data_IF_959424601979
#
_entry.id   IF_959424601979
#
_cell.length_a   1.000
_cell.length_b   1.000
_cell.length_c   1.000
_cell.angle_alpha   90.00
_cell.angle_beta   90.00
_cell.angle_gamma   90.00
#
_symmetry.space_group_name_H-M   'P 1'
#
loop_
_entity.id
_entity.type
_entity.pdbx_description
1 polymer ?
#
# COMPACT_ATOMS: atom_id res chain seq x y z
N UNK A 1 5.85 -9.41 1.88
CA UNK A 1 5.46 -10.58 1.58
C UNK A 1 5.29 -11.66 3.09
N UNK A 2 4.37 -11.78 4.08
CA UNK A 2 4.12 -12.55 5.37
C UNK A 2 3.62 -13.65 5.00
N UNK A 3 4.08 -14.65 5.72
CA UNK A 3 2.90 -15.88 6.43
C UNK A 3 2.34 -15.83 7.74
N UNK A 4 1.02 -16.15 7.48
CA UNK A 4 0.74 -16.02 8.98
C UNK A 4 0.35 -18.09 9.53
N UNK A 5 0.99 -18.25 10.67
CA UNK A 5 0.75 -19.58 11.07
C UNK A 5 -0.17 -19.83 12.50
N UNK A 6 -1.13 -20.64 12.12
CA UNK A 6 -2.23 -20.90 13.44
C UNK A 6 -0.95 -21.44 14.44
N UNK A 7 -1.34 -20.79 15.68
CA UNK A 7 -0.79 -20.89 16.62
C UNK A 7 -0.89 -22.61 17.48
N UNK A 8 -1.28 -23.04 17.37
CA UNK A 8 -1.62 -24.88 17.32
C UNK A 8 -0.51 -25.54 16.45
N UNK A 9 0.22 -24.89 15.18
CA UNK A 9 0.73 -25.44 14.63
C UNK A 9 2.18 -25.76 15.40
N UNK A 10 2.91 -25.07 16.25
CA UNK A 10 3.90 -25.39 17.02
C UNK A 10 3.78 -26.94 17.99
N UNK A 11 2.61 -27.21 18.21
CA UNK A 11 2.36 -28.71 18.90
C UNK A 11 2.41 -29.36 17.71
N UNK A 12 1.97 -29.40 16.43
CA UNK A 12 2.15 -30.16 15.25
C UNK A 12 3.31 -30.16 15.12
N UNK A 13 4.13 -29.20 14.99
CA UNK A 13 5.60 -29.29 14.64
C UNK A 13 6.86 -30.13 15.81
N UNK A 14 5.65 -30.16 17.17
CA UNK A 14 6.58 -31.12 18.22
C UNK A 14 6.08 -32.43 17.98
N UNK A 15 5.03 -32.83 17.64
CA UNK A 15 4.80 -34.20 17.49
C UNK A 15 5.19 -34.91 16.21
N UNK A 16 5.82 -33.91 15.65
CA UNK A 16 6.50 -34.89 13.97
C UNK A 16 7.83 -33.94 13.64
N UNK A 17 8.75 -35.23 14.23
CA UNK A 17 10.14 -34.39 14.52
C UNK A 17 10.93 -34.46 12.59
N UNK A 18 9.82 -35.24 11.86
CA UNK A 18 10.44 -34.46 9.80
C UNK A 18 8.96 -34.08 9.42
N UNK A 19 8.58 -32.69 9.82
CA UNK A 19 7.49 -32.27 8.91
C UNK A 19 7.85 -32.28 7.11
N UNK A 20 6.61 -31.89 7.12
CA UNK A 20 6.98 -31.90 5.17
C UNK A 20 7.76 -30.56 4.62
N UNK A 21 9.02 -30.20 4.15
CA UNK A 21 8.87 -29.18 3.76
C UNK A 21 8.06 -27.70 3.22
N UNK A 22 8.12 -26.93 3.66
CA UNK A 22 7.11 -25.72 2.92
C UNK A 22 7.93 -25.17 2.15
N UNK A 23 7.21 -25.07 0.78
CA UNK A 23 7.40 -24.83 -0.52
C UNK A 23 6.96 -23.99 -1.02
N UNK A 24 7.02 -22.90 -1.44
CA UNK A 24 6.14 -22.18 -2.72
C UNK A 24 7.21 -21.50 -3.75
N UNK A 25 5.69 -20.98 -4.61
CA UNK A 25 6.25 -20.25 -5.67
C UNK A 25 5.74 -19.17 -5.87
N UNK A 26 6.36 -17.81 -6.71
CA UNK A 26 5.88 -16.88 -6.40
C UNK A 26 5.59 -16.63 -8.10
N UNK A 27 4.70 -16.34 -8.79
CA UNK A 27 4.59 -15.91 -9.95
C UNK A 27 4.59 -14.76 -10.28
N UNK A 28 4.87 -14.02 -11.42
CA UNK A 28 4.97 -12.68 -11.89
C UNK A 28 6.17 -11.91 -11.37
N UNK A 29 6.87 -12.43 -11.53
CA UNK A 29 8.65 -12.38 -10.54
C UNK A 29 8.88 -11.55 -11.46
N UNK A 30 8.99 -11.39 -12.81
CA UNK A 30 9.58 -10.60 -13.40
C UNK A 30 9.16 -9.07 -13.38
N UNK A 31 8.25 -8.79 -12.52
CA UNK A 31 7.56 -7.38 -12.22
C UNK A 31 8.68 -7.06 -11.13
N UNK A 32 9.59 -7.81 -9.98
CA UNK A 32 9.81 -7.11 -8.90
C UNK A 32 11.41 -6.87 -9.83
N UNK A 33 11.95 -5.95 -8.85
CA UNK A 33 12.97 -5.55 -9.28
C UNK A 33 14.17 -5.49 -8.07
N UNK A 34 13.86 -5.61 -6.92
CA UNK A 34 14.91 -6.13 -6.17
C UNK A 34 13.73 -6.55 -5.10
N UNK A 35 14.40 -8.05 -4.76
CA UNK A 35 14.07 -8.80 -4.04
C UNK A 35 15.23 -9.28 -2.62
N UNK A 36 14.65 -9.22 -1.69
CA UNK A 36 15.60 -9.61 -0.53
C UNK A 36 14.60 -10.69 0.59
N UNK A 37 14.57 -12.01 -0.02
CA UNK A 37 14.53 -13.00 0.76
C UNK A 37 14.72 -13.03 2.12
N UNK A 38 14.13 -13.37 3.36
CA UNK A 38 14.72 -13.50 4.89
C UNK A 38 15.91 -14.68 4.63
N UNK A 39 16.75 -14.06 5.05
CA UNK A 39 18.34 -15.11 5.05
C UNK A 39 18.36 -15.92 6.07
N UNK A 40 17.40 -16.20 7.02
CA UNK A 40 17.04 -17.17 8.41
C UNK A 40 16.12 -17.98 8.05
N UNK A 41 15.38 -18.04 7.08
CA UNK A 41 14.00 -18.20 7.47
C UNK A 41 13.84 -19.47 5.47
N UNK A 42 14.61 -18.74 4.69
CA UNK A 42 14.17 -19.04 3.30
C UNK A 42 15.40 -19.54 2.95
N UNK A 43 15.66 -21.05 2.41
CA UNK A 43 16.92 -21.24 1.44
C UNK A 43 17.04 -20.83 0.11
N UNK A 44 18.30 -20.03 -0.28
CA UNK A 44 18.13 -19.02 -0.74
C UNK A 44 19.14 -19.84 -2.24
N UNK A 45 17.85 -20.58 -3.30
CA UNK A 45 18.49 -21.48 -4.19
C UNK A 45 18.78 -20.14 -5.34
N UNK A 46 20.28 -20.24 -5.71
CA UNK A 46 21.18 -19.62 -6.59
C UNK A 46 20.21 -19.87 -7.95
N UNK A 47 19.60 -21.08 -8.37
CA UNK A 47 19.05 -21.04 -9.45
C UNK A 47 17.83 -20.53 -9.88
N UNK A 48 18.19 -19.77 -11.54
CA UNK A 48 17.18 -19.22 -11.95
C UNK A 48 16.40 -18.97 -11.47
N UNK A 49 15.33 -18.26 -12.00
CA UNK A 49 14.02 -18.27 -12.14
C UNK A 49 13.64 -19.11 -13.32
N UNK A 50 12.16 -19.83 -13.23
CA UNK A 50 12.06 -20.93 -14.21
C UNK A 50 10.91 -19.81 -14.86
N UNK A 51 10.96 -19.23 -15.99
CA UNK A 51 9.82 -18.33 -16.14
C UNK A 51 10.12 -17.29 -15.64
N UNK A 52 8.66 -16.89 -16.12
CA UNK A 52 8.15 -16.09 -14.90
C UNK A 52 7.37 -16.34 -12.84
N UNK A 53 8.41 -17.57 -12.98
CA UNK A 53 8.22 -17.94 -11.53
C UNK A 53 9.34 -18.11 -10.72
N UNK A 54 9.68 -17.95 -9.37
CA UNK A 54 10.48 -18.05 -8.76
C UNK A 54 10.09 -19.14 -7.32
N UNK A 55 10.18 -20.11 -7.37
CA UNK A 55 10.36 -21.62 -6.08
C UNK A 55 11.13 -20.80 -4.49
N UNK A 56 10.85 -21.19 -3.69
CA UNK A 56 10.96 -20.92 -2.36
C UNK A 56 10.84 -21.96 -1.53
N UNK A 57 12.31 -22.80 -0.67
CA UNK A 57 12.02 -23.63 0.22
C UNK A 57 12.02 -23.01 1.42
N UNK A 58 11.90 -23.20 2.38
CA UNK A 58 11.40 -22.61 3.83
C UNK A 58 12.76 -23.61 4.82
N UNK A 59 13.87 -22.77 5.38
CA UNK A 59 14.52 -23.74 6.35
C UNK A 59 13.87 -24.39 7.73
N UNK A 60 12.96 -25.57 7.67
CA UNK A 60 12.02 -25.75 8.54
C UNK A 60 12.67 -25.62 9.91
N UNK A 61 14.16 -26.02 10.25
CA UNK A 61 14.62 -26.16 11.50
C UNK A 61 14.69 -24.47 12.27
N UNK A 62 14.46 -23.43 11.26
CA UNK A 62 14.79 -22.20 11.75
C UNK A 62 13.40 -21.81 11.49
N UNK A 63 12.59 -21.84 11.02
CA UNK A 63 11.08 -21.80 11.15
C UNK A 63 10.25 -22.39 12.89
N UNK A 64 10.41 -23.67 12.89
CA UNK A 64 10.09 -24.13 14.20
C UNK A 64 11.08 -23.45 14.99
N UNK A 65 12.45 -23.06 15.51
CA UNK A 65 12.89 -22.63 16.40
C UNK A 65 12.31 -21.21 16.84
N UNK A 66 12.26 -20.13 15.21
CA UNK A 66 11.33 -19.06 15.37
C UNK A 66 10.00 -19.10 16.11
N UNK A 67 9.02 -19.79 15.34
CA UNK A 67 7.60 -20.01 15.92
C UNK A 67 7.59 -20.33 17.23
N UNK A 68 8.26 -21.37 17.53
CA UNK A 68 8.57 -21.38 19.81
C UNK A 68 9.03 -20.50 20.54
N UNK A 69 9.64 -19.37 20.04
CA UNK A 69 10.19 -18.36 20.77
C UNK A 69 9.16 -17.39 20.37
N UNK A 70 8.52 -17.03 19.35
CA UNK A 70 7.38 -16.21 19.35
C UNK A 70 6.49 -16.46 19.85
N UNK A 71 6.02 -17.58 19.83
CA UNK A 71 4.82 -18.48 21.23
C UNK A 71 5.15 -18.65 22.46
N UNK A 72 6.62 -18.87 22.76
CA UNK A 72 7.04 -18.45 24.21
C UNK A 72 6.38 -17.08 24.31
N UNK A 73 7.14 -15.65 23.76
CA UNK A 73 7.00 -14.25 23.92
C UNK A 73 5.58 -13.81 23.94
N UNK A 74 4.27 -14.31 22.87
CA UNK A 74 2.93 -14.25 22.82
C UNK A 74 1.89 -15.60 22.96
N UNK A 75 2.04 -16.49 24.48
CA UNK A 75 1.45 -17.44 24.14
C UNK A 75 -0.01 -17.32 23.82
N UNK A 76 -0.96 -15.92 23.92
CA UNK A 76 -2.08 -15.48 24.15
C UNK A 76 -2.45 -15.18 22.22
N UNK A 77 -1.26 -15.11 21.49
CA UNK A 77 -1.29 -14.92 19.96
C UNK A 77 -2.34 -16.28 19.47
N UNK A 78 -3.54 -15.91 18.15
CA UNK A 78 -4.15 -16.89 17.79
C UNK A 78 -3.00 -17.35 16.08
N UNK A 79 -2.30 -16.06 15.65
CA UNK A 79 -1.28 -16.54 14.29
C UNK A 79 -0.26 -15.78 14.90
N UNK A 80 0.85 -16.43 14.35
CA UNK A 80 2.17 -15.52 14.49
C UNK A 80 2.45 -15.28 12.55
N UNK A 81 3.03 -14.08 12.77
CA UNK A 81 3.53 -13.15 11.45
C UNK A 81 4.38 -14.10 10.80
N UNK A 82 5.22 -13.87 10.53
CA UNK A 82 6.29 -14.37 9.99
C UNK A 82 6.88 -14.00 8.38
N UNK A 83 7.71 -12.52 8.66
CA UNK A 83 8.29 -12.24 7.16
C UNK A 83 9.04 -13.28 6.04
N UNK A 84 8.66 -13.31 5.17
CA UNK A 84 9.52 -14.09 4.33
C UNK A 84 10.28 -13.36 3.52
N UNK A 85 9.98 -12.41 2.68
CA UNK A 85 9.92 -11.73 1.14
C UNK A 85 9.96 -10.03 1.52
N UNK A 86 11.22 -9.41 1.44
CA UNK A 86 10.63 -8.03 0.78
C UNK A 86 10.73 -8.07 -0.44
N UNK A 87 10.32 -6.21 -0.81
CA UNK A 87 10.94 -6.59 -2.57
C UNK A 87 10.35 -5.12 -3.09
N UNK A 88 10.47 -4.50 -4.00
CA UNK A 88 10.67 -2.92 -4.90
C UNK A 88 9.67 -4.37 -6.29
N UNK A 89 9.13 -3.17 -6.63
CA UNK A 89 7.96 -3.48 -7.65
C UNK A 89 8.58 -2.54 -9.25
N UNK A 90 8.74 -3.34 -10.26
CA UNK A 90 8.96 -2.13 -11.38
C UNK A 90 8.10 -1.20 -11.71
N UNK A 91 8.17 -0.07 -11.74
CA UNK A 91 7.27 1.02 -12.44
C UNK A 91 7.70 1.47 -13.61
N UNK A 92 6.46 2.04 -14.05
CA UNK A 92 6.46 2.44 -15.21
C UNK A 92 6.00 4.26 -15.17
N UNK A 93 6.62 4.74 -14.13
CA UNK A 93 5.97 6.58 -14.06
C UNK A 93 5.17 6.31 -13.55
N UNK A 94 3.75 7.28 -14.27
CA UNK A 94 2.43 7.70 -13.50
C UNK A 94 1.53 6.38 -14.35
N UNK A 95 2.09 5.80 -14.96
CA UNK A 95 1.34 4.68 -15.67
C UNK A 95 1.49 3.46 -14.43
N UNK A 96 2.42 3.03 -13.51
CA UNK A 96 2.04 2.35 -12.44
C UNK A 96 1.39 3.04 -10.94
N UNK A 97 0.74 4.59 -11.29
CA UNK A 97 0.47 4.89 -10.12
C UNK A 97 -1.10 4.78 -10.13
N UNK A 98 -1.63 4.16 -9.25
CA UNK A 98 -3.23 3.88 -9.07
C UNK A 98 -4.03 5.27 -8.42
N UNK A 99 -3.55 6.52 -8.81
CA UNK A 99 -4.12 7.62 -8.40
C UNK A 99 -3.28 8.73 -9.14
N UNK A 100 -3.90 9.21 -10.33
CA UNK A 100 -3.09 9.98 -10.75
C UNK A 100 -3.30 11.58 -9.86
N UNK A 101 -2.60 12.40 -9.84
CA UNK A 101 -2.51 13.71 -9.42
C UNK A 101 -2.20 15.15 -10.73
N UNK A 102 -2.82 15.70 -10.58
CA UNK A 102 -1.90 17.29 -10.86
C UNK A 102 -2.80 18.45 -10.21
N UNK A 103 -2.10 19.33 -9.33
CA UNK A 103 -1.86 20.56 -8.55
C UNK A 103 -1.73 21.57 -9.40
N UNK A 104 -3.01 22.59 -8.84
CA UNK A 104 -2.70 24.10 -9.71
C UNK A 104 -2.92 24.93 -8.50
N UNK A 105 -1.71 25.63 -8.14
CA UNK A 105 -2.06 26.76 -7.70
C UNK A 105 -2.54 28.05 -8.36
N UNK A 106 -3.23 28.72 -7.67
CA UNK A 106 -3.33 30.74 -8.44
C UNK A 106 -3.60 31.39 -7.16
N UNK A 107 -2.97 32.54 -7.10
CA UNK A 107 -3.09 33.70 -5.97
C UNK A 107 -2.46 34.94 -6.19
N UNK A 108 -3.23 35.96 -5.35
CA UNK A 108 -2.46 37.51 -5.37
C UNK A 108 -2.06 37.59 -3.52
N UNK A 109 -1.85 38.93 -3.79
CA UNK A 109 -1.82 39.33 -2.26
C UNK A 109 -2.94 38.96 -1.08
N UNK A 110 -4.08 38.70 -1.64
CA UNK A 110 -5.48 38.88 -1.10
C UNK A 110 -6.31 37.60 -1.42
N UNK A 111 -6.25 36.49 -1.84
CA UNK A 111 -6.41 35.31 -2.11
C UNK A 111 -5.72 34.17 -2.86
N UNK A 112 -6.09 33.25 -2.50
CA UNK A 112 -5.13 31.68 -3.16
C UNK A 112 -6.20 30.80 -3.51
N UNK A 113 -6.66 29.88 -5.11
CA UNK A 113 -6.86 29.25 -5.07
C UNK A 113 -6.16 27.85 -5.33
N UNK A 114 -6.55 26.88 -5.25
CA UNK A 114 -6.13 25.80 -4.85
C UNK A 114 -6.85 24.54 -5.34
N UNK A 115 -6.60 23.99 -6.81
CA UNK A 115 -7.19 22.58 -7.73
C UNK A 115 -6.44 21.77 -7.46
N UNK A 116 -7.21 20.52 -7.59
CA UNK A 116 -6.36 19.16 -7.61
C UNK A 116 -7.34 18.57 -8.31
N UNK A 117 -6.89 18.00 -9.65
CA UNK A 117 -7.25 17.00 -10.34
C UNK A 117 -6.81 15.87 -9.99
N UNK A 118 -7.66 14.81 -9.95
CA UNK A 118 -7.28 13.34 -9.75
C UNK A 118 -8.02 12.17 -10.62
N UNK A 119 -7.77 11.18 -10.90
CA UNK A 119 -8.53 9.77 -11.62
C UNK A 119 -7.54 8.86 -11.37
N UNK A 120 -8.28 7.80 -11.16
CA UNK A 120 -8.46 6.55 -10.73
C UNK A 120 -7.59 5.98 -12.32
N UNK A 121 -6.79 5.07 -11.80
CA UNK A 121 -5.80 4.48 -12.90
C UNK A 121 -6.28 2.87 -12.68
N UNK A 122 -7.02 2.38 -13.47
CA UNK A 122 -7.09 1.06 -13.49
C UNK A 122 -5.83 0.41 -14.24
N UNK A 123 -5.49 1.02 -14.93
CA UNK A 123 -3.86 -0.05 -15.56
C UNK A 123 -2.64 -0.32 -14.73
N UNK A 124 -2.90 0.49 -13.41
CA UNK A 124 -1.81 0.63 -12.26
C UNK A 124 -1.73 -0.94 -11.62
N UNK A 125 -3.03 -1.27 -12.00
CA UNK A 125 -3.28 -2.63 -11.02
C UNK A 125 -4.10 -3.72 -11.99
N UNK A 126 -3.42 -5.25 -11.92
CA UNK A 126 -3.55 -6.39 -12.61
C UNK A 126 -5.70 -6.43 -12.56
N UNK A 127 -5.75 -6.65 -11.14
CA UNK A 127 -6.93 -6.46 -10.85
C UNK A 127 -7.62 -5.43 -10.47
N UNK A 128 -8.73 -4.54 -11.10
CA UNK A 128 -8.75 -2.95 -10.38
C UNK A 128 -9.46 -3.32 -9.25
N UNK A 129 -9.17 -2.87 -8.31
CA UNK A 129 -9.84 -2.74 -6.81
C UNK A 129 -10.00 -1.27 -6.68
N UNK A 130 -10.98 -0.96 -5.31
CA UNK A 130 -11.60 0.28 -5.33
C UNK A 130 -10.47 0.83 -3.86
N UNK A 131 -9.78 2.26 -4.56
CA UNK A 131 -9.01 2.77 -3.71
C UNK A 131 -10.30 3.41 -1.75
N UNK A 132 -9.82 3.09 -1.10
CA UNK A 132 -10.62 3.54 0.18
C UNK A 132 -9.86 4.60 0.87
N UNK A 133 -10.64 5.26 1.79
CA UNK A 133 -10.52 6.28 3.03
C UNK A 133 -9.13 6.91 2.21
N UNK A 134 -9.75 7.41 1.22
CA UNK A 134 -8.57 8.65 0.80
C UNK A 134 -8.88 10.04 1.22
N UNK A 135 -7.59 10.58 1.26
CA UNK A 135 -7.62 11.57 1.95
C UNK A 135 -6.65 12.59 1.09
N UNK A 136 -6.75 14.06 0.99
CA UNK A 136 -6.24 14.45 0.07
C UNK A 136 -6.00 15.82 0.94
N UNK A 137 -4.67 16.64 1.25
CA UNK A 137 -4.22 17.07 2.44
C UNK A 137 -3.13 18.52 1.69
N UNK A 138 -3.14 19.35 1.84
CA UNK A 138 -2.22 20.75 1.69
C UNK A 138 -2.18 21.72 2.71
N UNK A 139 -0.93 22.28 2.74
CA UNK A 139 -0.74 23.11 3.48
C UNK A 139 -1.21 24.12 3.39
N UNK A 140 -2.07 25.62 3.59
CA UNK A 140 -2.06 26.99 3.00
C UNK A 140 -1.54 27.93 3.97
N UNK A 141 -0.45 28.36 3.80
CA UNK A 141 0.25 29.90 4.42
C UNK A 141 -0.64 31.65 4.02
N UNK A 142 -0.07 32.21 4.50
CA UNK A 142 -0.69 33.60 4.33
C UNK A 142 -1.81 33.95 5.32
N UNK A 143 -1.81 33.73 6.38
CA UNK A 143 -2.72 34.33 7.02
C UNK A 143 -4.04 33.92 6.61
N UNK A 144 -4.87 32.65 6.54
CA UNK A 144 -5.70 32.81 6.53
C UNK A 144 -7.35 33.03 6.86
N UNK A 145 -7.60 34.08 6.58
CA UNK A 145 -8.82 34.69 7.57
C UNK A 145 -9.95 34.23 7.57
N UNK A 146 -10.21 33.56 5.74
CA UNK A 146 -12.09 32.96 5.24
C UNK A 146 -11.26 32.08 4.19
N UNK A 147 -12.22 30.95 4.05
CA UNK A 147 -12.85 30.05 3.17
C UNK A 147 -13.61 30.46 2.36
N UNK A 148 -13.86 30.98 1.10
CA UNK A 148 -14.60 31.37 0.77
C UNK A 148 -15.31 30.10 -0.16
N UNK A 149 -14.54 29.32 -0.21
CA UNK A 149 -15.68 28.40 -1.29
C UNK A 149 -14.44 26.79 -1.46
N UNK A 150 -15.49 26.07 -1.14
CA UNK A 150 -14.88 24.68 -0.95
C UNK A 150 -15.58 23.79 -1.85
N UNK A 151 -14.92 22.81 -2.66
CA UNK A 151 -15.97 21.81 -3.91
C UNK A 151 -15.51 20.95 -3.64
N UNK A 152 -15.72 19.16 -3.24
CA UNK A 152 -16.90 18.78 -2.43
C UNK A 152 -16.24 19.54 -1.21
N UNK A 153 -17.26 19.48 -0.67
CA UNK A 153 -16.87 20.21 1.58
C UNK A 153 -15.82 19.18 1.75
N UNK A 154 -14.80 20.19 2.58
CA UNK A 154 -14.09 19.59 2.82
C UNK A 154 -13.65 20.35 4.32
N UNK A 155 -12.32 20.19 5.39
CA UNK A 155 -12.06 20.49 6.76
C UNK A 155 -10.90 20.89 6.71
N UNK A 156 -11.17 22.29 6.88
CA UNK A 156 -10.14 23.20 7.31
C UNK A 156 -9.66 23.24 8.75
N UNK A 157 -8.44 23.10 9.08
CA UNK A 157 -7.75 23.37 10.16
C UNK A 157 -6.83 24.32 10.01
N UNK A 158 -7.19 25.54 11.46
CA UNK A 158 -6.61 26.23 11.55
C UNK A 158 -5.42 26.42 12.09
N UNK A 159 -5.16 25.41 13.18
CA UNK A 159 -4.13 24.99 14.15
C UNK A 159 -2.53 25.10 13.17
N UNK A 160 -2.92 23.72 12.06
CA UNK A 160 -2.26 23.32 11.11
C UNK A 160 -1.73 23.78 9.82
N UNK A 161 -2.95 24.89 9.62
CA UNK A 161 -3.31 25.49 8.16
C UNK A 161 -2.96 24.60 7.27
N UNK A 162 -3.70 23.73 7.44
CA UNK A 162 -4.20 22.24 6.51
C UNK A 162 -5.62 22.53 6.04
N UNK A 163 -5.93 22.23 4.34
CA UNK A 163 -7.32 21.92 4.66
C UNK A 163 -7.12 19.96 4.19
N UNK A 164 -8.25 19.59 4.28
CA UNK A 164 -8.60 18.22 4.58
C UNK A 164 -9.50 17.71 3.70
N UNK A 165 -9.85 17.18 2.64
CA UNK A 165 -10.88 16.19 1.86
C UNK A 165 -10.40 14.83 1.76
N UNK A 166 -11.58 14.09 2.07
CA UNK A 166 -12.05 12.78 2.45
C UNK A 166 -13.18 12.17 1.35
N UNK A 167 -12.32 11.21 0.61
CA UNK A 167 -13.35 10.57 -0.54
C UNK A 167 -13.21 9.53 0.14
N UNK A 168 -14.29 8.47 0.78
CA UNK A 168 -14.46 7.08 0.91
C UNK A 168 -13.94 5.71 0.23
N UNK A 169 -14.09 6.22 -1.02
CA UNK A 169 -14.33 4.85 -2.22
C UNK A 169 -13.95 5.98 -3.56
N UNK A 170 -12.56 5.41 -4.08
CA UNK A 170 -12.79 5.18 -5.58
C UNK A 170 -12.55 4.43 -6.44
N UNK A 171 -13.00 4.44 -7.70
CA UNK A 171 -13.27 3.17 -8.20
C UNK A 171 -13.54 3.81 -9.71
N UNK A 172 -13.31 2.56 -10.82
CA UNK A 172 -14.20 3.11 -12.29
C UNK A 172 -15.46 3.34 -12.26
N UNK A 173 -16.11 2.42 -11.16
CA UNK A 173 -17.66 2.80 -10.84
C UNK A 173 -18.15 3.75 -10.39
N UNK A 174 -17.60 5.08 -9.66
CA UNK A 174 -17.36 6.48 -9.08
C UNK A 174 -17.92 7.23 -10.30
N UNK A 175 -18.66 8.02 -9.75
CA UNK A 175 -19.00 9.63 -10.49
C UNK A 175 -18.05 9.72 -11.73
N UNK A 176 -17.95 10.10 -13.05
CA UNK A 176 -17.42 10.40 -13.49
C UNK A 176 -15.93 9.06 -13.96
N UNK A 177 -16.22 8.04 -13.66
CA UNK A 177 -15.37 6.91 -14.10
C UNK A 177 -14.23 7.03 -13.20
N UNK A 178 -14.43 8.11 -11.88
CA UNK A 178 -13.44 8.13 -11.09
C UNK A 178 -12.31 9.06 -11.37
N UNK A 179 -12.61 10.54 -12.13
CA UNK A 179 -12.07 11.22 -12.48
C UNK A 179 -12.88 12.38 -11.97
N UNK A 180 -12.37 13.46 -11.07
CA UNK A 180 -12.82 14.44 -10.09
C UNK A 180 -11.81 15.49 -9.91
N UNK A 181 -12.38 16.72 -9.59
CA UNK A 181 -11.74 18.10 -8.85
C UNK A 181 -12.10 18.55 -7.59
N UNK A 182 -11.14 19.23 -6.88
CA UNK A 182 -10.99 19.15 -5.55
C UNK A 182 -10.64 20.82 -5.88
N UNK A 183 -11.28 21.86 -5.46
CA UNK A 183 -11.53 22.87 -5.17
C UNK A 183 -11.61 23.75 -4.20
N UNK A 184 -10.78 24.75 -3.87
CA UNK A 184 -10.82 25.85 -2.45
C UNK A 184 -10.00 27.08 -3.08
N UNK A 185 -10.99 27.92 -2.50
CA UNK A 185 -10.62 29.51 -2.28
C UNK A 185 -10.58 29.97 -0.69
N UNK A 186 -9.05 30.58 -0.60
CA UNK A 186 -8.59 31.34 0.66
C UNK A 186 -8.85 32.40 0.33
N UNK A 187 -9.10 33.44 1.49
CA UNK A 187 -8.99 34.65 1.51
C UNK A 187 -7.55 34.90 2.65
N UNK A 188 -6.45 35.79 2.05
CA UNK A 188 -4.98 36.15 2.46
C UNK A 188 -5.40 36.79 3.41
N UNK A 189 -4.48 37.17 4.64
CA UNK A 189 -4.25 38.65 5.41
C UNK A 189 -2.88 38.93 5.26
N UNK A 190 -2.41 37.96 4.78
CA UNK A 190 -0.58 37.85 4.71
C UNK A 190 -0.39 37.37 3.34
N UNK A 191 -0.45 37.55 2.09
CA UNK A 191 -0.99 36.66 0.94
C UNK A 191 0.69 37.61 0.56
N UNK A 192 1.17 36.74 -0.58
CA UNK A 192 0.19 35.58 -1.54
C UNK A 192 0.43 34.21 -0.78
N UNK A 193 0.26 33.11 -1.26
CA UNK A 193 0.32 31.81 -0.63
C UNK A 193 1.78 30.96 -1.12
N UNK A 194 2.70 30.39 -0.44
CA UNK A 194 3.35 29.57 -1.64
C UNK A 194 3.12 28.09 -1.36
N UNK A 195 3.12 27.69 -2.76
CA UNK A 195 2.34 26.70 -3.00
C UNK A 195 3.05 25.40 -2.18
N UNK A 196 2.15 24.73 -2.00
CA UNK A 196 2.43 23.64 -0.84
C UNK A 196 2.44 22.21 -1.82
N UNK A 197 3.50 21.64 -1.05
CA UNK A 197 3.08 20.02 -1.33
C UNK A 197 1.32 19.23 -1.06
N UNK A 198 0.85 18.82 -2.33
CA UNK A 198 -0.13 17.90 -1.96
C UNK A 198 0.26 16.46 -1.47
N UNK A 199 -0.26 15.95 -0.37
CA UNK A 199 0.13 14.58 -0.05
C UNK A 199 -1.49 14.00 0.45
N UNK A 200 -1.75 12.50 -0.15
CA UNK A 200 -2.91 11.84 0.06
C UNK A 200 -2.27 10.27 0.55
N UNK A 201 -3.31 10.07 1.02
CA UNK A 201 -3.35 8.60 1.46
C UNK A 201 -4.58 7.76 1.02
N UNK A 202 -4.59 6.65 0.83
CA UNK A 202 -5.56 6.00 0.40
C UNK A 202 -4.98 4.40 0.59
N UNK A 203 -6.58 3.61 1.06
CA UNK A 203 -6.04 1.95 0.85
C UNK A 203 -6.41 1.16 0.16
N UNK A 204 -6.55 -0.23 -0.38
CA UNK A 204 -7.00 -1.18 -1.12
C UNK A 204 -6.68 -2.19 -0.82
N UNK A 205 -7.86 -3.12 -0.90
CA UNK A 205 -7.98 -4.19 -0.61
C UNK A 205 -8.30 -5.82 -1.96
N UNK A 206 -7.80 -6.66 -2.03
CA UNK A 206 -8.22 -7.60 -2.78
C UNK A 206 -7.47 -7.81 -3.99
N UNK A 207 -6.22 -6.80 -3.91
CA UNK A 207 -5.08 -6.77 -5.26
C UNK A 207 -3.89 -6.56 -5.00
N UNK A 208 -2.67 -6.23 -5.68
CA UNK A 208 -1.55 -5.75 -5.39
C UNK A 208 -1.05 -5.01 -6.77
N UNK A 209 -0.34 -4.38 -7.03
CA UNK A 209 -0.04 -3.37 -7.83
C UNK A 209 1.41 -4.26 -8.22
N UNK A 210 1.67 -5.62 -8.25
CA UNK A 210 2.88 -5.67 -8.73
C UNK A 210 2.04 -7.16 -9.26
N UNK A 211 1.34 -7.52 -9.56
CA UNK A 211 0.31 -8.63 -9.80
C UNK A 211 0.93 -10.19 -9.49
N UNK A 212 1.75 -9.89 -8.55
CA UNK A 212 2.42 -11.31 -8.28
C UNK A 212 1.27 -12.11 -7.27
N UNK A 213 1.40 -13.39 -7.68
CA UNK A 213 0.69 -14.48 -7.12
C UNK A 213 1.77 -15.61 -5.81
N UNK A 214 0.93 -16.12 -4.90
CA UNK A 214 2.17 -16.85 -4.10
C UNK A 214 0.93 -18.07 -4.32
N UNK A 215 1.57 -19.46 -3.91
CA UNK A 215 1.09 -20.37 -4.19
C UNK A 215 2.11 -21.26 -3.73
N UNK A 216 1.39 -22.66 -3.30
CA UNK A 216 1.67 -23.45 -2.34
C UNK A 216 2.74 -24.36 -3.22
N UNK A 217 3.48 -25.27 -2.89
CA UNK A 217 4.10 -26.32 -3.44
C UNK A 217 4.09 -27.78 -2.52
N UNK A 218 3.49 -29.01 -3.09
CA UNK A 218 3.20 -30.00 -2.34
C UNK A 218 1.72 -30.33 -1.54
N UNK A 219 1.80 -31.36 -0.94
CA UNK A 219 0.31 -31.26 -0.51
C UNK A 219 0.62 -31.29 1.38
N UNK A 220 1.52 -30.67 1.95
CA UNK A 220 2.06 -30.77 3.07
C UNK A 220 1.30 -29.49 4.20
N UNK A 221 1.17 -29.03 3.15
CA UNK A 221 0.28 -27.82 3.58
C UNK A 221 -1.07 -26.89 2.38
N UNK A 222 -1.83 -25.80 2.97
CA UNK A 222 -2.79 -25.69 2.54
C UNK A 222 -2.96 -24.29 3.04
N UNK A 223 -3.25 -23.22 1.88
CA UNK A 223 -4.02 -21.94 2.38
C UNK A 223 -5.08 -22.01 2.87
N UNK A 224 -5.11 -21.48 4.06
CA UNK A 224 -6.24 -20.95 4.81
C UNK A 224 -7.23 -19.81 3.76
N UNK A 225 -5.91 -18.62 3.86
CA UNK A 225 -6.35 -17.12 3.20
C UNK A 225 -5.74 -16.29 2.51
N UNK A 226 -5.77 -16.11 1.59
CA UNK A 226 -4.31 -15.07 0.64
C UNK A 226 -4.69 -13.45 0.91
N UNK A 227 -4.55 -12.54 1.80
CA UNK A 227 -4.65 -11.43 1.68
C UNK A 227 -3.96 -10.72 0.64
N UNK A 228 -4.41 -9.92 -0.46
CA UNK A 228 -3.98 -9.20 -1.29
C UNK A 228 -4.44 -7.27 -0.84
N UNK A 229 -3.10 -7.04 -0.35
CA UNK A 229 -4.04 -5.32 -0.34
C UNK A 229 -2.58 -4.15 -0.84
N UNK A 230 -2.82 -2.99 -0.89
CA UNK A 230 -1.69 -1.97 -1.16
C UNK A 230 -2.10 -1.01 -0.10
N UNK A 231 -1.40 -0.18 -0.13
CA UNK A 231 -1.71 1.68 0.38
C UNK A 231 -0.77 3.07 0.06
N UNK A 232 -1.19 3.85 0.06
CA UNK A 232 -0.49 5.01 -0.57
C UNK A 232 0.64 5.18 1.00
N UNK A 233 1.90 5.35 0.57
CA UNK A 233 3.32 5.64 1.42
C UNK A 233 3.50 6.91 1.77
N UNK A 234 4.77 7.42 1.09
CA UNK A 234 4.90 8.79 0.43
C UNK A 234 4.19 9.25 -0.74
N UNK A 235 2.86 9.63 -1.18
CA UNK A 235 1.86 9.93 -1.32
C UNK A 235 1.86 11.42 -2.43
N UNK A 236 2.70 11.86 -2.71
CA UNK A 236 2.79 13.91 -3.16
C UNK A 236 2.41 13.71 -4.22
N UNK A 237 1.98 15.48 -4.56
CA UNK A 237 1.92 16.12 -5.99
C UNK A 237 2.65 17.44 -5.68
N UNK A 238 3.19 17.77 -6.35
CA UNK A 238 3.42 19.22 -6.59
C UNK A 238 2.96 20.05 -7.46
N UNK A 239 3.14 21.34 -8.04
CA UNK A 239 2.41 22.31 -8.97
C UNK A 239 3.25 22.46 -10.32
#
# INVERSE_FOLDING_TARGET
>A
MVLSFPAGITRHFSSHPSPPVLTFTISQYSRLEQVLPNPQLLCCDTTPPTGDSKEFWVNMSNLLSHLKKVAEQRPQATYYNVDMLKYQVSTQGIQSTPLNLAVSWRGDASSTDLRIDYKYNTEAMPTPTPLTNIHFMAAVDGGVNKLQAMLPPATWNPETQKITWKIPELSQRSENGGVGALLARFQLAEGPSRPSQLAVQFTSEGSTLSGCDFQLVGSGYRLSLVKKRFSAGKYLADN
#
